data_IF_120132538432
#
_entry.id   IF_120132538432
#
_cell.length_a   1.000
_cell.length_b   1.000
_cell.length_c   1.000
_cell.angle_alpha   90.00
_cell.angle_beta   90.00
_cell.angle_gamma   90.00
#
_symmetry.space_group_name_H-M   'P 1'
#
loop_
_entity.id
_entity.type
_entity.pdbx_description
1 polymer ?
#
# COMPACT_ATOMS: atom_id res chain seq x y z
N UNK A 1 14.14 -4.94 -20.48
CA UNK A 1 13.39 -6.23 -19.91
C UNK A 1 13.01 -6.30 -18.16
N UNK A 2 11.81 -7.17 -18.18
CA UNK A 2 11.33 -7.00 -16.69
C UNK A 2 11.68 -8.31 -16.09
N UNK A 3 12.59 -7.75 -15.08
CA UNK A 3 13.48 -8.54 -14.40
C UNK A 3 12.39 -9.66 -13.56
N UNK A 4 12.23 -11.19 -14.23
CA UNK A 4 11.17 -12.00 -13.61
C UNK A 4 11.75 -12.80 -12.28
N UNK A 5 11.72 -12.59 -11.00
CA UNK A 5 11.68 -13.21 -10.26
C UNK A 5 11.70 -15.20 -10.21
N UNK A 6 12.67 -15.57 -9.39
CA UNK A 6 12.60 -16.95 -9.38
C UNK A 6 11.42 -17.58 -9.16
N UNK A 7 10.39 -17.11 -7.90
CA UNK A 7 8.69 -17.28 -7.54
C UNK A 7 7.98 -16.70 -8.67
N UNK A 8 8.17 -15.94 -9.16
CA UNK A 8 7.44 -15.70 -10.31
C UNK A 8 7.10 -16.89 -11.47
N UNK A 9 8.64 -17.08 -12.01
CA UNK A 9 8.89 -18.18 -13.18
C UNK A 9 7.83 -19.04 -12.68
N UNK A 10 8.45 -19.97 -11.14
CA UNK A 10 7.77 -21.61 -11.01
C UNK A 10 6.35 -21.23 -10.51
N UNK A 11 5.87 -20.10 -10.74
CA UNK A 11 4.13 -19.98 -10.36
C UNK A 11 3.61 -19.97 -11.39
N UNK A 12 4.08 -19.69 -12.42
CA UNK A 12 3.64 -19.37 -13.90
C UNK A 12 3.05 -17.49 -13.96
N UNK A 13 3.39 -17.01 -12.84
CA UNK A 13 3.00 -15.63 -12.43
C UNK A 13 3.98 -14.55 -13.31
N UNK A 14 4.02 -14.36 -14.73
CA UNK A 14 5.44 -14.02 -15.26
C UNK A 14 4.62 -12.14 -15.37
N UNK A 15 3.55 -12.32 -15.26
CA UNK A 15 2.77 -10.34 -15.26
C UNK A 15 2.93 -10.02 -13.99
N UNK A 16 3.45 -10.61 -12.48
CA UNK A 16 3.30 -10.49 -11.23
C UNK A 16 2.44 -9.81 -10.23
N UNK A 17 0.95 -10.46 -10.68
CA UNK A 17 -0.40 -10.10 -10.66
C UNK A 17 -0.79 -10.32 -9.25
N UNK A 18 0.14 -11.76 -8.65
CA UNK A 18 0.00 -11.97 -7.17
C UNK A 18 1.07 -11.61 -6.46
N UNK A 19 1.24 -10.32 -6.37
CA UNK A 19 2.23 -9.50 -6.16
C UNK A 19 1.60 -9.12 -4.76
N UNK A 20 1.97 -9.71 -3.45
CA UNK A 20 1.62 -9.22 -2.11
C UNK A 20 1.88 -7.77 -1.75
N UNK A 21 0.52 -7.18 -0.80
CA UNK A 21 0.65 -5.89 -0.25
C UNK A 21 1.64 -6.07 0.91
N UNK A 22 2.68 -5.58 1.17
CA UNK A 22 3.27 -5.33 2.31
C UNK A 22 2.97 -4.50 3.40
N UNK A 23 2.88 -4.67 4.65
CA UNK A 23 2.56 -2.88 5.52
C UNK A 23 3.26 -1.92 5.37
N UNK A 24 2.84 -0.93 6.07
CA UNK A 24 3.45 0.47 5.21
C UNK A 24 4.90 0.42 5.66
N UNK A 25 5.12 1.35 5.11
CA UNK A 25 6.96 1.66 5.40
C UNK A 25 7.78 0.13 5.10
N UNK A 26 7.49 -0.91 4.63
CA UNK A 26 8.34 -1.93 4.30
C UNK A 26 9.44 -1.75 3.29
N UNK A 27 10.63 -2.25 3.87
CA UNK A 27 11.54 -1.97 2.93
C UNK A 27 11.38 -2.74 1.87
N UNK A 28 12.03 -2.40 0.28
CA UNK A 28 12.35 -3.26 -0.90
C UNK A 28 11.80 -4.60 -0.47
N UNK A 29 10.94 -5.67 -1.52
CA UNK A 29 10.96 -6.84 -1.28
C UNK A 29 11.97 -7.92 -0.73
N UNK A 30 13.15 -7.64 -1.34
CA UNK A 30 14.96 -8.28 -0.83
C UNK A 30 14.68 -8.08 0.39
N UNK A 31 15.20 -6.69 0.74
CA UNK A 31 15.65 -6.54 2.08
C UNK A 31 14.58 -6.87 3.01
N UNK A 32 12.92 -7.04 2.65
CA UNK A 32 12.02 -7.11 3.83
C UNK A 32 12.19 -8.61 3.77
N UNK A 33 12.69 -9.56 3.02
CA UNK A 33 12.42 -11.28 2.90
C UNK A 33 13.73 -11.32 4.11
N UNK A 34 14.63 -10.70 4.13
CA UNK A 34 16.27 -11.08 4.86
C UNK A 34 15.89 -10.52 5.84
N UNK A 35 15.31 -9.03 6.51
CA UNK A 35 15.13 -8.89 7.83
C UNK A 35 13.89 -9.44 8.47
N UNK A 36 12.68 -9.51 8.00
CA UNK A 36 11.61 -10.24 8.82
C UNK A 36 11.51 -11.10 9.37
N UNK A 37 11.89 -11.34 10.96
CA UNK A 37 11.57 -12.48 11.03
C UNK A 37 10.40 -13.51 11.40
N UNK A 38 9.75 -13.02 10.53
CA UNK A 38 7.95 -13.65 11.16
C UNK A 38 7.61 -13.56 12.19
N UNK A 39 7.89 -12.77 13.37
CA UNK A 39 7.52 -12.92 14.43
C UNK A 39 5.86 -12.56 14.59
N UNK A 40 5.25 -12.77 13.44
CA UNK A 40 3.75 -12.04 13.72
C UNK A 40 3.39 -11.06 14.86
N UNK A 41 4.43 -10.02 15.76
CA UNK A 41 3.93 -8.94 16.25
C UNK A 41 3.10 -7.51 15.63
N UNK A 42 3.65 -7.56 14.31
CA UNK A 42 2.96 -6.74 13.57
C UNK A 42 1.15 -7.01 13.59
N UNK A 43 1.09 -8.04 13.25
CA UNK A 43 -0.10 -8.84 13.49
C UNK A 43 -0.99 -8.49 14.25
N UNK A 44 -0.52 -8.87 15.73
CA UNK A 44 -1.21 -8.69 16.36
C UNK A 44 -1.03 -6.94 17.34
N UNK A 45 -0.63 -6.28 16.68
CA UNK A 45 -0.85 -4.87 16.99
C UNK A 45 -2.22 -3.93 16.38
N UNK A 46 -1.97 -5.19 14.86
CA UNK A 46 -3.14 -4.36 14.28
C UNK A 46 -4.35 -4.05 14.55
N UNK A 47 -4.53 -2.95 15.10
CA UNK A 47 -6.50 -3.10 15.38
C UNK A 47 -7.16 -3.31 14.21
N UNK A 48 -7.11 -2.86 13.45
CA UNK A 48 -8.30 -2.99 12.30
C UNK A 48 -7.95 -4.90 11.67
N UNK A 49 -7.50 -5.43 11.91
CA UNK A 49 -6.95 -6.54 11.38
C UNK A 49 -6.68 -6.49 9.94
N UNK A 50 -5.88 -6.02 9.48
CA UNK A 50 -5.59 -5.52 7.83
C UNK A 50 -4.38 -6.26 7.74
N UNK A 51 -3.63 -6.35 8.75
CA UNK A 51 -2.40 -7.21 8.58
C UNK A 51 -2.84 -8.44 8.88
N UNK A 52 -2.21 -9.53 7.81
CA UNK A 52 -2.61 -10.72 7.34
C UNK A 52 -1.81 -11.60 7.48
N UNK A 53 -1.33 -12.85 7.88
CA UNK A 53 -0.09 -14.12 7.87
C UNK A 53 -0.78 -14.50 6.26
N UNK A 54 0.38 -13.87 5.26
CA UNK A 54 0.29 -14.20 3.83
C UNK A 54 1.42 -15.85 3.36
N UNK A 55 1.70 -15.14 2.82
CA UNK A 55 2.42 -15.94 1.60
C UNK A 55 4.04 -16.17 2.48
N UNK A 56 4.95 -17.45 2.67
CA UNK A 56 6.19 -18.00 3.36
C UNK A 56 5.79 -17.69 5.11
N UNK A 57 4.67 -17.41 5.03
CA UNK A 57 4.47 -16.80 6.82
C UNK A 57 4.88 -15.27 7.13
N UNK A 58 5.39 -14.59 5.80
CA UNK A 58 5.63 -12.98 6.00
C UNK A 58 4.30 -12.08 5.64
N UNK A 59 4.13 -11.24 6.67
CA UNK A 59 2.88 -10.20 6.59
C UNK A 59 2.26 -9.76 5.76
N UNK A 60 1.28 -9.63 5.04
CA UNK A 60 0.59 -9.03 4.05
C UNK A 60 -0.61 -8.26 4.64
N UNK A 61 -1.13 -7.17 3.82
CA UNK A 61 -1.79 -6.04 3.87
C UNK A 61 -3.39 -6.81 3.09
N UNK A 62 -4.65 -6.71 3.96
CA UNK A 62 -6.04 -7.19 3.17
C UNK A 62 -6.89 -6.40 2.89
N UNK A 63 -6.52 -5.53 2.24
CA UNK A 63 -7.36 -4.07 1.98
C UNK A 63 -9.23 -4.35 1.65
N UNK A 64 -9.28 -5.80 1.39
CA UNK A 64 -10.69 -6.33 1.73
C UNK A 64 -11.26 -5.85 3.05
N UNK A 65 -10.89 -5.96 4.13
CA UNK A 65 -11.30 -5.75 5.51
C UNK A 65 -11.59 -4.48 5.80
N UNK A 66 -10.58 -2.86 5.10
CA UNK A 66 -10.95 -1.65 5.10
C UNK A 66 -9.64 -1.22 4.98
N UNK A 67 -9.09 0.26 5.32
CA UNK A 67 -8.27 0.79 5.22
C UNK A 67 -7.47 1.32 6.52
N UNK A 68 -5.75 1.41 5.79
CA UNK A 68 -4.99 1.48 7.03
C UNK A 68 -4.78 2.93 7.13
N UNK A 69 -5.15 3.17 8.52
CA UNK A 69 -5.22 4.18 9.06
C UNK A 69 -3.60 5.54 9.60
N UNK A 70 -2.50 4.32 8.76
CA UNK A 70 -1.36 4.58 9.61
C UNK A 70 -0.86 5.16 10.87
N UNK A 71 -1.65 4.57 12.05
CA UNK A 71 -0.76 4.97 13.20
C UNK A 71 0.35 4.42 13.62
N UNK A 72 0.82 3.64 12.71
CA UNK A 72 2.43 3.65 13.05
C UNK A 72 2.58 2.41 14.08
N UNK A 73 1.72 1.55 15.14
CA UNK A 73 2.01 0.75 15.77
C UNK A 73 2.88 -0.93 15.50
N UNK A 74 2.65 -1.04 14.11
CA UNK A 74 3.60 -1.84 13.65
C UNK A 74 5.08 -1.41 13.26
N UNK A 75 5.29 -0.07 13.29
CA UNK A 75 6.60 -0.13 13.29
C UNK A 75 6.91 0.13 13.92
N UNK A 76 6.52 0.32 15.42
CA UNK A 76 6.95 0.74 16.42
C UNK A 76 7.64 -0.35 17.33
N UNK A 77 6.85 -1.72 17.38
CA UNK A 77 7.19 -3.02 17.63
C UNK A 77 8.22 -4.16 16.53
N UNK A 78 8.40 -3.30 15.44
CA UNK A 78 9.38 -4.02 14.72
C UNK A 78 11.05 -3.95 15.03
N UNK A 79 11.16 -4.42 15.40
CA UNK A 79 12.70 -4.74 16.41
C UNK A 79 13.49 -5.05 15.44
N UNK A 80 13.18 -5.94 14.11
CA UNK A 80 14.34 -5.94 12.81
C UNK A 80 14.35 -4.88 12.30
N UNK A 81 13.80 -3.44 11.94
CA UNK A 81 13.77 -2.43 11.19
C UNK A 81 13.38 -3.14 9.93
N UNK A 82 12.55 -4.29 10.02
CA UNK A 82 12.19 -4.72 8.47
C UNK A 82 11.00 -3.81 8.12
N UNK A 83 10.45 -3.28 8.68
CA UNK A 83 9.38 -1.69 8.81
C UNK A 83 9.78 -0.52 9.22
N UNK A 84 10.44 0.68 7.92
CA UNK A 84 10.78 1.60 9.12
C UNK A 84 10.70 3.04 7.66
N UNK A 85 10.20 3.88 8.50
CA UNK A 85 9.95 5.32 7.62
C UNK A 85 11.56 5.93 7.66
N UNK A 86 11.85 5.75 6.61
CA UNK A 86 13.34 6.65 5.48
C UNK A 86 12.51 7.86 5.51
N UNK A 87 13.71 9.02 6.01
CA UNK A 87 13.57 10.68 5.74
C UNK A 87 14.41 10.56 3.84
N UNK A 88 13.53 11.54 3.81
CA UNK A 88 13.77 11.86 2.44
C UNK A 88 14.88 12.82 2.33
N UNK A 89 15.77 12.93 1.85
CA UNK A 89 16.88 13.68 1.85
C UNK A 89 16.86 14.33 0.57
N UNK A 90 16.21 15.60 0.68
CA UNK A 90 15.39 16.23 -0.64
C UNK A 90 16.94 17.78 -0.14
N UNK A 91 17.53 17.74 -1.22
CA UNK A 91 18.81 18.49 -0.79
C UNK A 91 18.56 19.98 -2.05
N UNK A 92 17.27 19.55 -2.81
CA UNK A 92 16.93 20.76 -3.50
C UNK A 92 15.50 21.31 -2.94
N UNK A 93 15.21 21.64 -1.77
CA UNK A 93 13.68 22.09 -1.32
C UNK A 93 14.07 23.68 -0.85
N UNK A 94 13.63 24.91 -1.42
CA UNK A 94 13.86 25.98 -0.93
C UNK A 94 12.79 25.93 0.33
N UNK A 95 13.81 26.02 1.63
CA UNK A 95 13.04 25.30 2.94
C UNK A 95 12.38 26.28 3.22
N UNK A 96 10.91 26.56 3.51
CA UNK A 96 10.14 27.30 4.63
C UNK A 96 9.76 26.81 5.99
N UNK A 97 10.41 27.15 7.00
CA UNK A 97 10.62 27.45 8.71
C UNK A 97 9.50 26.51 9.27
N UNK A 98 8.63 25.76 8.50
CA UNK A 98 7.32 25.08 8.65
C UNK A 98 7.62 23.31 8.69
N UNK A 99 8.46 23.29 7.79
CA UNK A 99 8.14 21.79 7.21
C UNK A 99 8.72 20.63 8.27
N UNK A 100 7.97 19.75 8.55
CA UNK A 100 8.04 18.74 9.36
C UNK A 100 9.13 17.66 8.30
N UNK A 101 10.23 16.78 9.68
CA UNK A 101 10.46 15.82 8.42
C UNK A 101 9.80 15.15 7.25
N UNK A 102 9.66 15.63 6.18
CA UNK A 102 9.55 14.80 4.88
C UNK A 102 9.82 13.01 5.26
N UNK A 103 9.04 12.25 4.93
CA UNK A 103 9.57 10.52 4.85
C UNK A 103 9.11 10.01 3.40
N UNK A 104 9.46 9.14 3.23
CA UNK A 104 9.46 7.98 1.99
C UNK A 104 7.31 7.85 2.14
N UNK A 105 6.72 7.92 1.21
CA UNK A 105 5.42 7.65 1.54
C UNK A 105 5.36 6.15 1.70
N UNK A 106 4.32 5.84 2.64
CA UNK A 106 3.88 4.33 3.67
C UNK A 106 3.85 3.04 2.11
N UNK A 107 3.22 3.71 0.86
CA UNK A 107 3.72 2.52 0.06
C UNK A 107 3.97 3.26 -1.23
N UNK A 108 4.47 3.09 -2.39
CA UNK A 108 4.46 3.42 -3.73
C UNK A 108 3.24 2.68 -4.81
N UNK A 109 2.05 2.04 -4.26
CA UNK A 109 0.85 1.54 -4.86
C UNK A 109 0.16 3.03 -5.02
N UNK A 110 -0.70 2.68 -6.30
CA UNK A 110 -1.46 4.02 -6.86
C UNK A 110 -3.17 2.81 -7.20
N UNK A 111 -3.97 3.44 -6.26
CA UNK A 111 -5.34 2.92 -6.43
C UNK A 111 -6.00 3.41 -8.30
N UNK A 112 -6.21 2.73 -8.64
CA UNK A 112 -6.54 2.57 -10.12
C UNK A 112 -8.38 2.54 -9.81
N UNK A 113 -9.23 3.24 -11.11
CA UNK A 113 -10.90 2.53 -11.27
C UNK A 113 -10.64 2.25 -12.71
N UNK A 114 -11.22 0.93 -12.93
CA UNK A 114 -11.16 0.57 -14.24
C UNK A 114 -12.77 0.89 -14.52
N UNK A 115 -12.51 1.68 -15.84
CA UNK A 115 -13.37 2.78 -16.48
C UNK A 115 -14.19 2.09 -17.05
N UNK A 116 -14.22 0.95 -17.92
CA UNK A 116 -14.73 -0.09 -18.38
C UNK A 116 -15.68 -0.81 -17.72
N UNK A 117 -15.20 -0.85 -16.58
CA UNK A 117 -16.33 -1.49 -15.21
C UNK A 117 -17.17 -0.58 -14.60
N UNK A 118 -16.83 0.76 -14.52
CA UNK A 118 -17.42 1.64 -13.85
C UNK A 118 -19.18 1.96 -14.41
N UNK A 119 -19.80 1.84 -13.76
CA UNK A 119 -21.14 2.01 -14.21
C UNK A 119 -21.71 3.29 -14.73
N UNK A 120 -20.87 4.40 -14.22
CA UNK A 120 -21.20 5.98 -14.65
C UNK A 120 -20.81 5.71 -16.13
N UNK A 121 -19.34 5.15 -16.56
CA UNK A 121 -19.31 5.18 -17.67
C UNK A 121 -19.83 4.40 -18.41
N UNK A 122 -20.72 3.22 -18.07
CA UNK A 122 -21.20 2.36 -18.63
C UNK A 122 -22.90 2.62 -18.63
N UNK A 123 -23.44 3.83 -19.29
CA UNK A 123 -24.90 4.40 -19.15
C UNK A 123 -25.50 4.09 -18.19
N UNK A 124 -25.17 3.98 -16.67
CA UNK A 124 -26.05 3.81 -15.23
C UNK A 124 -25.48 4.74 -14.76
N UNK A 125 -26.26 6.37 -14.08
CA UNK A 125 -26.36 7.15 -12.83
C UNK A 125 -25.88 6.10 -11.97
N UNK A 126 -24.43 6.40 -11.79
CA UNK A 126 -23.98 6.19 -10.17
C UNK A 126 -22.93 6.66 -9.82
N UNK A 127 -22.48 6.81 -8.34
CA UNK A 127 -22.00 7.90 -7.72
C UNK A 127 -21.55 7.35 -6.40
N UNK A 128 -21.97 6.02 -5.84
CA UNK A 128 -22.00 5.54 -4.84
C UNK A 128 -20.23 5.64 -4.17
N UNK A 129 -19.17 5.09 -5.18
CA UNK A 129 -17.91 5.50 -4.65
C UNK A 129 -16.95 6.70 -3.95
N UNK A 130 -18.04 7.94 -4.87
CA UNK A 130 -17.67 8.83 -4.41
C UNK A 130 -18.57 9.77 -3.36
N UNK A 131 -19.41 9.43 -3.25
CA UNK A 131 -20.50 9.18 -2.01
C UNK A 131 -20.00 8.86 -0.68
N UNK A 132 -19.53 7.74 -0.69
CA UNK A 132 -18.70 7.03 0.26
C UNK A 132 -17.13 6.99 0.62
N UNK A 133 -16.95 8.48 0.01
CA UNK A 133 -15.36 8.75 0.00
C UNK A 133 -15.24 9.41 0.84
N UNK A 134 -15.53 9.74 2.31
CA UNK A 134 -15.32 10.84 3.31
C UNK A 134 -14.39 11.92 2.94
N UNK A 135 -13.42 11.93 2.12
CA UNK A 135 -12.19 12.53 1.78
C UNK A 135 -12.05 13.30 0.80
N UNK A 136 -13.55 12.94 -0.21
CA UNK A 136 -14.21 13.33 -1.16
C UNK A 136 -12.62 13.02 -2.60
N UNK A 137 -11.81 12.05 -2.32
CA UNK A 137 -10.86 11.55 -3.15
C UNK A 137 -10.78 11.26 -4.26
N UNK A 138 -12.20 10.93 -4.83
CA UNK A 138 -12.65 10.00 -6.28
C UNK A 138 -13.92 11.47 -7.17
N UNK A 139 -13.28 12.05 -7.77
CA UNK A 139 -14.56 13.07 -8.61
C UNK A 139 -15.01 12.84 -9.68
N UNK A 140 -16.37 13.09 -9.67
CA UNK A 140 -16.89 12.83 -11.19
C UNK A 140 -16.92 14.04 -12.38
N UNK A 141 -16.25 14.25 -13.15
CA UNK A 141 -16.38 15.49 -14.02
C UNK A 141 -18.49 15.00 -15.10
N UNK A 142 -19.33 16.22 -14.57
CA UNK A 142 -20.39 16.02 -15.69
C UNK A 142 -20.07 16.44 -16.55
N UNK A 143 -19.90 16.04 -17.87
CA UNK A 143 -20.31 16.11 -19.39
C UNK A 143 -21.42 16.23 -19.83
N UNK A 144 -21.78 17.64 -20.58
CA UNK A 144 -23.07 17.58 -20.68
C UNK A 144 -23.19 16.64 -22.25
N UNK A 145 -24.04 16.09 -22.71
CA UNK A 145 -24.18 15.38 -24.02
C UNK A 145 -23.92 16.48 -25.18
#
# INVERSE_FOLDING_TARGET
MAQISRMQLLRGDFKGEKKAFRPPWALPEQYFIDYCTRCDKCIDVCFDELIVKGRGGFPEMDFNKGGCDFCEDCLKICETSALKKIPTSDENSDKTEEDSPSYLPPWSLKASIDLNKCLSMNATICRSCGESCDDGAIKFDLKLG
#
